data_IF_789151649129
#
_entry.id   IF_789151649129
#
_cell.length_a   1.000
_cell.length_b   1.000
_cell.length_c   1.000
_cell.angle_alpha   90.00
_cell.angle_beta   90.00
_cell.angle_gamma   90.00
#
_symmetry.space_group_name_H-M   'P 1'
#
loop_
_entity.id
_entity.type
_entity.pdbx_description
1 polymer ?
#
# COMPACT_ATOMS: atom_id res chain seq x y z
N UNK A 1 12.89 -16.98 -2.38
CA UNK A 1 11.65 -16.92 -2.83
C UNK A 1 11.05 -15.96 -2.53
N UNK A 2 10.84 -15.10 -3.81
CA UNK A 2 9.60 -14.44 -3.12
C UNK A 2 8.64 -14.71 -2.64
N UNK A 3 7.79 -14.07 -1.76
CA UNK A 3 6.02 -14.34 -1.30
C UNK A 3 6.05 -13.32 -1.66
N UNK A 4 4.69 -13.29 -2.81
CA UNK A 4 3.54 -13.15 -3.22
C UNK A 4 2.31 -13.00 -2.10
N UNK A 5 1.76 -11.77 -1.76
CA UNK A 5 0.86 -11.75 -0.90
C UNK A 5 -0.02 -11.08 -2.06
N UNK A 6 -1.67 -11.65 -2.11
CA UNK A 6 -2.38 -11.61 -3.02
C UNK A 6 -3.92 -11.32 -1.96
N UNK A 7 -4.75 -10.43 -2.52
CA UNK A 7 -5.91 -9.42 -1.54
C UNK A 7 -6.63 -9.73 -2.97
N UNK A 8 -8.57 -9.98 -2.67
CA UNK A 8 -9.13 -9.43 -3.15
C UNK A 8 -9.75 -8.27 -2.66
N UNK A 9 -9.91 -7.63 -3.30
CA UNK A 9 -10.45 -5.92 -2.95
C UNK A 9 -11.89 -5.48 -3.05
N UNK A 10 -12.74 -5.05 -2.06
CA UNK A 10 -13.76 -4.41 -1.92
C UNK A 10 -13.12 -3.16 -1.83
N UNK A 11 -14.06 -2.33 -2.72
CA UNK A 11 -13.82 -0.55 -2.94
C UNK A 11 -15.06 -0.21 -2.46
N UNK A 12 -15.40 0.91 -1.75
CA UNK A 12 -16.53 1.61 -1.62
C UNK A 12 -16.29 3.49 -1.75
N UNK A 13 -16.91 3.93 -2.66
CA UNK A 13 -17.05 5.24 -3.30
C UNK A 13 -17.84 6.19 -1.93
N UNK A 14 -17.84 7.21 -1.98
CA UNK A 14 -18.84 8.27 -1.04
C UNK A 14 -20.22 8.39 -1.57
N UNK A 15 -20.54 7.42 -2.89
CA UNK A 15 -21.90 7.17 -3.07
C UNK A 15 -22.46 6.05 -3.10
N UNK A 16 -21.69 4.92 -2.09
CA UNK A 16 -21.77 3.76 -1.23
C UNK A 16 -22.14 2.93 -2.88
N UNK A 17 -21.42 3.23 -4.59
CA UNK A 17 -21.16 2.30 -5.06
C UNK A 17 -19.63 1.52 -4.60
N UNK A 18 -20.12 -0.03 -5.11
CA UNK A 18 -19.32 -1.07 -3.81
C UNK A 18 -18.85 -2.07 -6.02
N UNK A 19 -17.26 -1.56 -5.96
CA UNK A 19 -16.14 -1.76 -7.00
C UNK A 19 -15.64 -3.44 -5.99
N UNK A 20 -15.28 -4.28 -7.36
CA UNK A 20 -14.05 -5.45 -6.97
C UNK A 20 -13.14 -5.04 -7.66
N UNK A 21 -11.88 -5.11 -6.64
CA UNK A 21 -10.60 -4.96 -7.35
C UNK A 21 -9.52 -6.71 -7.13
N UNK A 22 -8.25 -6.18 -7.64
CA UNK A 22 -7.14 -7.60 -6.52
C UNK A 22 -6.59 -6.51 -6.71
N UNK A 23 -5.36 -7.31 -5.38
CA UNK A 23 -4.46 -6.45 -5.69
C UNK A 23 -2.53 -7.90 -5.23
N UNK A 24 -1.61 -7.80 -6.09
CA UNK A 24 -1.08 -8.75 -5.72
C UNK A 24 0.53 -7.78 -5.09
N UNK A 25 0.90 -7.60 -4.49
CA UNK A 25 2.47 -7.93 -4.29
C UNK A 25 3.70 -8.56 -3.71
N UNK A 26 4.64 -8.22 -3.54
CA UNK A 26 6.07 -8.81 -3.13
C UNK A 26 6.26 -7.60 -1.84
N UNK A 27 7.22 -7.81 -0.90
CA UNK A 27 7.95 -7.60 -0.06
C UNK A 27 9.34 -7.66 -0.88
N UNK A 28 10.33 -6.93 -1.41
CA UNK A 28 11.63 -6.83 -1.74
C UNK A 28 12.22 -6.81 -0.30
N UNK A 29 12.85 -7.83 -0.27
CA UNK A 29 14.00 -7.87 0.98
C UNK A 29 15.48 -6.99 0.42
N UNK A 30 15.25 -6.06 0.84
CA UNK A 30 16.18 -5.01 0.24
C UNK A 30 16.97 -5.32 1.53
N UNK A 31 18.09 -5.95 1.72
CA UNK A 31 19.30 -6.55 2.86
C UNK A 31 19.75 -5.11 2.64
N UNK A 32 19.51 -4.01 2.13
CA UNK A 32 20.46 -2.93 1.59
C UNK A 32 19.49 -1.77 1.67
N UNK A 33 18.81 -1.26 2.38
CA UNK A 33 18.11 -0.48 3.11
C UNK A 33 18.75 -0.23 4.87
N UNK A 34 20.08 -0.64 4.78
CA UNK A 34 20.45 0.09 5.63
C UNK A 34 20.49 1.80 5.55
N UNK A 35 19.45 2.52 5.88
CA UNK A 35 19.14 3.82 6.20
C UNK A 35 20.87 4.18 6.62
N UNK A 36 21.84 4.75 5.91
CA UNK A 36 23.53 4.97 6.28
C UNK A 36 23.18 5.59 7.56
N UNK A 37 24.06 4.59 9.01
CA UNK A 37 24.72 5.07 9.89
C UNK A 37 25.20 6.51 9.70
N UNK A 38 24.62 7.42 9.36
CA UNK A 38 25.16 8.57 8.82
C UNK A 38 24.09 9.69 8.46
N UNK A 39 23.09 9.69 7.88
CA UNK A 39 22.04 10.51 8.22
C UNK A 39 21.58 11.18 9.95
N UNK A 40 21.97 11.64 9.98
CA UNK A 40 21.80 12.20 11.96
C UNK A 40 20.47 12.84 11.85
N UNK A 41 19.16 12.17 11.55
CA UNK A 41 17.94 12.21 12.33
C UNK A 41 18.24 12.61 13.87
N UNK A 42 18.95 13.42 14.25
CA UNK A 42 18.79 13.63 15.85
C UNK A 42 17.87 12.74 16.60
N UNK A 43 18.70 11.98 17.35
CA UNK A 43 17.67 10.76 18.37
C UNK A 43 17.16 11.80 19.26
N UNK A 44 15.84 11.98 18.92
CA UNK A 44 15.09 12.42 20.30
C UNK A 44 15.06 11.22 21.38
N UNK A 45 16.04 11.15 22.46
CA UNK A 45 16.36 10.46 23.34
C UNK A 45 14.81 10.78 24.06
N UNK A 46 13.81 9.68 24.30
CA UNK A 46 12.95 9.30 25.11
C UNK A 46 13.03 8.04 25.02
N UNK A 47 13.30 7.98 26.43
CA UNK A 47 13.00 6.15 26.29
C UNK A 47 11.98 4.89 26.71
N UNK A 48 11.76 4.98 24.81
CA UNK A 48 11.11 4.30 24.34
C UNK A 48 11.12 4.07 22.87
N UNK A 49 12.27 3.76 22.27
CA UNK A 49 13.09 4.06 21.06
C UNK A 49 11.67 3.14 20.04
N UNK A 50 10.77 3.06 19.36
CA UNK A 50 9.69 2.06 18.21
C UNK A 50 10.85 2.24 17.46
N UNK A 51 11.42 0.87 17.15
CA UNK A 51 12.20 0.44 16.11
C UNK A 51 10.83 0.38 14.95
N UNK A 52 11.25 0.79 13.88
CA UNK A 52 10.53 0.70 12.15
C UNK A 52 11.65 0.21 11.31
N UNK A 53 11.07 -0.84 10.60
CA UNK A 53 11.77 -1.25 9.05
C UNK A 53 10.87 -0.45 8.33
N UNK A 54 11.82 -0.34 6.60
CA UNK A 54 11.12 -0.15 5.41
C UNK A 54 11.59 -1.39 4.69
N UNK A 55 10.16 -1.53 4.07
CA UNK A 55 10.79 -2.48 2.68
C UNK A 55 9.70 -1.92 1.42
N UNK A 56 10.53 -1.99 0.44
CA UNK A 56 10.44 -1.90 -0.52
C UNK A 56 8.86 -2.82 -1.26
N UNK A 57 7.85 -2.23 -1.33
CA UNK A 57 6.49 -3.14 -2.47
C UNK A 57 6.20 -2.72 -3.83
N UNK A 58 6.64 -4.41 -4.64
CA UNK A 58 6.36 -3.80 -5.99
C UNK A 58 5.45 -5.05 -5.74
N UNK A 59 4.16 -4.69 -6.75
CA UNK A 59 3.21 -5.26 -7.03
C UNK A 59 2.57 -4.95 -8.23
N UNK A 60 1.28 -5.88 -8.53
CA UNK A 60 0.06 -4.93 -9.56
C UNK A 60 -1.43 -4.81 -8.89
N UNK A 61 -1.86 -3.87 -9.17
CA UNK A 61 -3.12 -3.63 -8.81
C UNK A 61 -4.22 -3.88 -9.89
N UNK A 62 -5.63 -4.36 -9.67
CA UNK A 62 -6.45 -4.38 -11.13
C UNK A 62 -7.62 -4.25 -10.61
N UNK A 63 -8.28 -2.87 -11.25
CA UNK A 63 -9.50 -2.21 -10.80
C UNK A 63 -10.53 -2.35 -12.01
N UNK A 64 -11.07 -3.46 -12.52
CA UNK A 64 -11.82 -3.40 -13.57
C UNK A 64 -12.84 -2.27 -14.43
N UNK A 65 -13.20 -1.67 -13.02
CA UNK A 65 -14.41 -0.42 -13.55
C UNK A 65 -13.85 0.71 -13.33
N UNK A 66 -12.00 1.30 -13.02
CA UNK A 66 -11.81 2.20 -12.72
C UNK A 66 -10.36 2.50 -14.01
N UNK A 67 -9.96 0.98 -14.35
CA UNK A 67 -8.72 1.06 -15.58
C UNK A 67 -9.22 -0.07 -16.63
N UNK A 68 -9.99 -0.19 -16.54
CA UNK A 68 -10.45 -1.27 -17.59
C UNK A 68 -9.65 -2.56 -17.20
N UNK A 69 -9.29 -3.78 -18.63
CA UNK A 69 -9.04 -5.10 -18.11
C UNK A 69 -7.51 -5.56 -17.22
N UNK A 70 -6.70 -4.65 -17.81
CA UNK A 70 -5.07 -4.16 -17.68
C UNK A 70 -5.17 -4.05 -15.98
N UNK A 71 -4.04 -4.74 -15.41
CA UNK A 71 -3.51 -4.47 -14.14
C UNK A 71 -2.31 -3.57 -14.74
N UNK A 72 -2.05 -2.68 -13.26
CA UNK A 72 -1.44 -1.69 -13.10
C UNK A 72 -0.28 -2.08 -12.61
N UNK A 73 0.64 -2.04 -12.56
CA UNK A 73 2.15 -2.29 -12.24
C UNK A 73 2.04 -0.92 -10.72
N UNK A 74 2.55 -1.24 -9.41
CA UNK A 74 2.57 0.03 -8.70
C UNK A 74 3.83 -0.63 -7.88
N UNK A 75 4.25 0.59 -7.21
CA UNK A 75 5.34 0.82 -6.34
C UNK A 75 5.34 1.45 -4.89
N UNK A 76 6.27 1.47 -3.87
CA UNK A 76 5.73 1.52 -2.55
C UNK A 76 6.48 1.01 -1.48
N UNK A 77 6.21 1.92 -0.24
CA UNK A 77 7.09 1.43 0.99
C UNK A 77 6.11 0.75 1.89
N UNK A 78 5.98 -0.57 2.88
CA UNK A 78 5.60 -0.90 3.68
C UNK A 78 6.45 -0.36 4.91
N UNK A 79 5.55 0.06 5.94
CA UNK A 79 6.38 0.42 7.08
C UNK A 79 6.26 -0.63 8.50
N UNK A 80 6.89 -1.51 9.24
CA UNK A 80 6.52 -1.87 9.96
C UNK A 80 7.54 -1.81 11.47
N UNK A 81 6.77 -2.34 12.19
CA UNK A 81 7.33 -1.75 13.84
C UNK A 81 7.44 -3.04 14.30
N UNK A 82 8.90 -3.07 14.86
CA UNK A 82 9.33 -4.23 15.44
C UNK A 82 8.98 -4.76 16.66
N UNK A 83 8.20 -3.68 17.70
CA UNK A 83 7.97 -3.88 18.85
C UNK A 83 6.93 -3.64 19.09
N UNK A 84 5.86 -3.16 17.61
CA UNK A 84 4.45 -2.72 17.87
C UNK A 84 3.38 -3.06 16.89
N UNK A 85 2.09 -2.56 16.64
CA UNK A 85 1.22 -2.49 15.94
C UNK A 85 2.01 -2.45 14.39
N UNK A 86 0.96 -2.98 13.14
CA UNK A 86 1.46 -2.49 11.88
C UNK A 86 1.06 -1.04 11.63
N UNK A 87 2.08 -0.30 11.33
CA UNK A 87 2.13 0.56 10.94
C UNK A 87 1.52 1.47 9.80
N UNK A 88 1.74 1.04 8.49
CA UNK A 88 0.84 1.47 7.11
C UNK A 88 2.01 0.64 6.18
N UNK A 89 1.14 0.55 4.79
CA UNK A 89 2.01 0.37 3.44
C UNK A 89 1.21 1.29 2.52
N UNK A 90 2.11 1.97 1.83
CA UNK A 90 1.68 3.31 0.68
C UNK A 90 2.08 2.42 -0.56
N UNK A 91 1.15 2.45 -1.62
CA UNK A 91 1.78 1.86 -2.99
C UNK A 91 1.20 2.84 -4.31
N UNK A 92 1.49 3.42 -4.96
CA UNK A 92 0.94 3.99 -6.60
C UNK A 92 1.77 3.58 -7.56
N UNK A 93 1.20 4.13 -8.76
CA UNK A 93 1.14 3.70 -9.81
C UNK A 93 0.91 5.52 -10.55
N UNK A 94 2.21 5.49 -11.78
CA UNK A 94 1.70 6.65 -12.57
C UNK A 94 1.45 6.16 -13.90
N UNK A 95 0.51 6.34 -14.65
CA UNK A 95 -0.07 5.72 -16.10
C UNK A 95 -0.28 7.07 -16.42
N UNK A 96 0.64 7.57 -17.47
CA UNK A 96 0.67 8.48 -18.54
C UNK A 96 0.21 9.68 -17.10
N UNK A 97 -0.77 10.41 -17.45
CA UNK A 97 -1.12 12.07 -16.80
C UNK A 97 -2.07 11.44 -15.79
N UNK A 98 -2.10 10.03 -15.31
CA UNK A 98 -2.92 9.56 -14.18
C UNK A 98 -2.15 9.42 -12.95
N UNK A 99 -2.49 9.16 -11.82
CA UNK A 99 -1.89 8.94 -10.35
C UNK A 99 -2.67 8.06 -9.98
N UNK A 100 -2.44 7.10 -9.47
CA UNK A 100 -3.54 5.77 -8.34
C UNK A 100 -2.40 5.78 -7.24
N UNK A 101 -2.85 5.78 -6.15
CA UNK A 101 -2.12 6.14 -4.70
C UNK A 101 -3.16 5.17 -3.74
N UNK A 102 -2.83 3.94 -3.10
CA UNK A 102 -3.38 3.30 -2.18
C UNK A 102 -1.98 3.23 -1.09
N UNK A 103 -3.28 3.43 0.38
CA UNK A 103 -2.55 3.69 1.47
C UNK A 103 -2.73 2.59 2.11
N UNK A 104 -2.67 1.51 3.01
CA UNK A 104 -3.41 0.62 3.74
C UNK A 104 -2.43 -0.15 4.70
N UNK A 105 -3.62 -0.61 5.71
CA UNK A 105 -3.18 -1.22 7.37
C UNK A 105 -3.69 -2.82 7.19
N UNK A 106 -2.69 -3.47 8.02
CA UNK A 106 -2.96 -4.92 8.47
C UNK A 106 -4.09 -5.00 9.54
N UNK A 107 -5.22 -5.18 9.49
CA UNK A 107 -6.29 -5.51 10.48
C UNK A 107 -5.71 -6.65 11.24
N UNK A 108 -5.02 -7.56 11.34
CA UNK A 108 -5.21 -9.02 11.64
C UNK A 108 -3.62 -9.08 11.30
N UNK A 109 -3.28 -9.64 12.62
CA UNK A 109 -1.94 -10.11 12.73
C UNK A 109 -1.05 -11.12 12.07
N UNK A 110 -2.06 -11.68 11.29
CA UNK A 110 -1.38 -12.76 10.42
C UNK A 110 -1.85 -12.21 8.84
N UNK A 111 -2.23 -10.98 8.52
CA UNK A 111 -2.84 -9.88 7.56
C UNK A 111 -3.72 -10.37 6.53
N UNK A 112 -4.60 -11.63 7.25
CA UNK A 112 -5.53 -12.18 6.21
C UNK A 112 -6.73 -10.70 6.01
N UNK A 113 -6.60 -9.88 6.32
CA UNK A 113 -7.37 -8.89 6.35
C UNK A 113 -6.80 -7.77 6.09
N UNK A 114 -6.45 -6.94 4.87
CA UNK A 114 -6.18 -5.16 4.71
C UNK A 114 -7.28 -4.01 4.93
N UNK A 115 -6.88 -2.82 5.39
CA UNK A 115 -7.68 -2.02 5.31
C UNK A 115 -7.51 -0.50 5.01
N UNK A 116 -8.20 0.22 4.20
CA UNK A 116 -7.28 1.79 4.12
C UNK A 116 -8.17 2.50 2.83
N UNK A 117 -7.43 3.15 2.13
CA UNK A 117 -8.03 4.36 1.46
C UNK A 117 -7.16 4.50 0.07
N UNK A 118 -7.71 4.52 -1.19
CA UNK A 118 -7.53 3.98 -2.93
C UNK A 118 -7.78 5.70 -3.24
N UNK A 119 -6.88 5.97 -4.19
CA UNK A 119 -7.35 7.70 -4.91
C UNK A 119 -7.15 7.13 -6.29
N UNK A 120 -7.70 7.74 -7.35
CA UNK A 120 -7.60 8.05 -8.26
C UNK A 120 -7.54 9.51 -8.86
N UNK A 121 -6.25 9.85 -9.47
CA UNK A 121 -6.72 11.28 -10.27
C UNK A 121 -6.06 11.01 -11.67
N UNK A 122 -7.43 11.28 -12.93
CA UNK A 122 -6.94 12.17 -13.97
C UNK A 122 -7.18 13.31 -14.47
N UNK A 123 -5.98 14.25 -15.09
CA UNK A 123 -5.80 15.26 -15.38
C UNK A 123 -7.04 15.65 -17.09
N UNK A 124 -7.65 16.08 -17.23
CA UNK A 124 -7.95 17.40 -15.95
C UNK A 124 -8.82 17.23 -14.72
N UNK A 125 -9.76 15.83 -14.76
CA UNK A 125 -10.78 15.38 -13.49
C UNK A 125 -9.78 15.67 -12.04
N UNK A 126 -9.72 17.51 -11.78
CA UNK A 126 -10.01 17.52 -9.84
C UNK A 126 -11.55 17.53 -9.70
N UNK A 127 -11.96 16.89 -8.75
CA UNK A 127 -11.13 16.46 -7.65
C UNK A 127 -11.24 14.81 -7.62
N UNK A 128 -9.88 14.36 -7.18
CA UNK A 128 -9.80 12.86 -7.33
C UNK A 128 -10.73 11.93 -6.84
N UNK A 129 -10.75 10.68 -7.41
CA UNK A 129 -12.08 9.64 -6.98
C UNK A 129 -11.52 9.21 -6.12
N UNK A 130 -12.10 8.80 -4.76
CA UNK A 130 -11.40 8.57 -3.85
C UNK A 130 -12.53 6.80 -2.97
N UNK A 131 -11.96 5.81 -2.65
CA UNK A 131 -12.52 4.79 -2.29
C UNK A 131 -11.97 4.43 -0.68
N UNK A 132 -12.62 3.65 -0.15
CA UNK A 132 -12.69 2.88 1.21
C UNK A 132 -12.23 2.03 0.47
N UNK A 133 -10.76 1.19 0.99
CA UNK A 133 -10.59 -0.21 0.68
C UNK A 133 -10.71 -1.60 1.89
N UNK A 134 -11.26 -2.27 1.32
CA UNK A 134 -11.18 -3.81 2.37
C UNK A 134 -10.55 -4.66 1.30
N UNK A 135 -9.34 -5.55 1.64
CA UNK A 135 -8.91 -6.54 0.68
C UNK A 135 -8.59 -8.16 2.06
N UNK A 136 -9.16 -8.73 1.41
CA UNK A 136 -9.43 -10.51 2.28
C UNK A 136 -7.86 -11.22 1.10
N UNK A 137 -7.47 -11.46 2.12
CA UNK A 137 -5.32 -12.03 1.83
C UNK A 137 -6.48 -13.72 0.70
N UNK A 138 -6.09 -13.83 -0.16
CA UNK A 138 -6.45 -15.81 -1.04
C UNK A 138 -5.31 -16.13 -0.94
N UNK A 139 -3.71 -15.94 -1.10
CA UNK A 139 -2.63 -16.66 -1.23
C UNK A 139 -1.51 -15.50 -0.59
#
# INVERSE_FOLDING_TARGET
MANSLSYDLVLCDDSENIIKGGFEYSLVDNNEISIEKGSKIESVTSSSTTEVSTFEITGTIKLPEVTGQDSISVNGIAYVSMMGPPIASMVSAQIDMKLLSMEFNFIESNGAHIGGGLSYAAEPMKPAKVWSVLGKKTS
#
